data_IF_882957790021
#
_entry.id   IF_882957790021
#
_cell.length_a   1.000
_cell.length_b   1.000
_cell.length_c   1.000
_cell.angle_alpha   90.00
_cell.angle_beta   90.00
_cell.angle_gamma   90.00
#
_symmetry.space_group_name_H-M   'P 1'
#
loop_
_entity.id
_entity.type
_entity.pdbx_description
1 polymer ?
#
# COMPACT_ATOMS: atom_id res chain seq x y z
N UNK A 1 -3.82 2.51 -3.11
CA UNK A 1 -3.94 0.69 -2.70
C UNK A 1 -2.56 0.59 -2.64
N UNK A 2 -2.02 -0.39 -1.62
CA UNK A 2 -0.19 -0.76 -1.02
C UNK A 2 0.00 -1.31 -2.50
N UNK A 3 -1.04 -2.44 -2.43
CA UNK A 3 -0.11 -3.46 -3.70
C UNK A 3 0.12 -3.27 -5.26
N UNK A 4 -0.33 -1.93 -5.56
CA UNK A 4 0.03 -0.69 -6.81
C UNK A 4 0.84 0.28 -6.98
N UNK A 5 1.56 0.00 -5.48
CA UNK A 5 2.62 0.79 -5.46
C UNK A 5 3.97 0.84 -6.37
N UNK A 6 3.95 1.61 -7.24
CA UNK A 6 5.38 2.17 -8.07
C UNK A 6 6.28 2.80 -7.46
N UNK A 7 7.43 2.91 -8.41
CA UNK A 7 8.92 3.60 -7.68
C UNK A 7 8.38 5.18 -8.69
N UNK A 8 7.09 5.31 -9.65
CA UNK A 8 6.60 6.51 -10.01
C UNK A 8 5.44 6.79 -9.07
N UNK A 9 4.51 5.80 -8.93
CA UNK A 9 3.16 5.72 -8.28
C UNK A 9 3.07 5.56 -6.94
N UNK A 10 3.78 5.96 -5.77
CA UNK A 10 4.25 5.41 -4.18
C UNK A 10 2.98 5.46 -3.85
N UNK A 11 1.81 4.10 -3.11
CA UNK A 11 0.76 4.80 -2.54
C UNK A 11 1.02 4.32 -0.98
N UNK A 12 1.59 5.12 -0.57
CA UNK A 12 1.75 4.21 1.47
C UNK A 12 1.32 5.44 2.28
N UNK A 13 0.47 6.52 1.59
CA UNK A 13 -0.14 7.98 2.88
C UNK A 13 -0.51 6.60 4.06
N UNK A 14 -0.94 5.89 3.89
CA UNK A 14 -1.90 4.89 5.04
C UNK A 14 -1.16 4.41 6.10
N UNK A 15 0.17 4.28 5.51
CA UNK A 15 1.25 3.72 6.10
C UNK A 15 2.10 4.76 7.23
N UNK A 16 2.63 4.54 8.72
CA UNK A 16 2.75 5.54 9.51
C UNK A 16 4.06 5.64 8.93
N UNK A 17 4.32 7.05 8.99
CA UNK A 17 5.62 7.56 8.34
C UNK A 17 6.99 8.21 9.28
N UNK A 18 7.99 7.99 8.91
CA UNK A 18 9.35 7.92 9.51
C UNK A 18 9.95 7.02 9.47
N UNK A 19 11.81 6.76 10.08
CA UNK A 19 12.91 5.95 10.09
C UNK A 19 12.10 4.67 10.73
N UNK A 20 10.82 4.64 12.19
CA UNK A 20 10.69 3.87 12.70
C UNK A 20 9.24 3.07 12.01
N UNK A 21 8.88 3.45 10.99
CA UNK A 21 7.58 3.20 10.59
C UNK A 21 8.25 1.56 10.29
N UNK A 22 6.78 0.74 10.48
CA UNK A 22 6.49 -0.69 9.50
C UNK A 22 6.98 -0.87 7.96
N UNK A 23 6.25 0.14 7.54
CA UNK A 23 6.49 0.39 5.98
C UNK A 23 8.19 0.49 5.25
N UNK A 24 8.44 -0.24 4.68
CA UNK A 24 10.13 -0.09 4.12
C UNK A 24 10.36 1.27 3.62
N UNK A 25 9.09 1.36 2.35
CA UNK A 25 8.95 2.84 1.49
C UNK A 25 9.04 3.75 2.45
N UNK A 26 8.41 4.00 3.79
CA UNK A 26 8.37 5.03 4.52
C UNK A 26 9.91 4.90 5.51
N UNK A 27 10.25 4.25 5.89
CA UNK A 27 11.49 4.45 6.43
C UNK A 27 12.30 4.59 5.41
N UNK A 28 12.14 3.91 4.15
CA UNK A 28 13.60 4.34 2.90
C UNK A 28 13.83 6.18 2.77
N UNK A 29 12.15 6.51 2.17
CA UNK A 29 12.22 8.17 2.40
C UNK A 29 12.66 9.17 3.18
N UNK A 30 11.84 8.73 4.89
CA UNK A 30 12.78 9.44 6.23
C UNK A 30 13.96 9.77 6.36
N UNK A 31 14.83 8.28 5.44
CA UNK A 31 16.66 8.39 5.36
C UNK A 31 17.14 9.27 4.06
N UNK A 32 16.09 9.37 3.36
CA UNK A 32 16.70 9.87 1.77
C UNK A 32 17.36 8.54 1.20
N UNK A 33 17.20 7.55 1.40
CA UNK A 33 17.59 5.93 0.75
C UNK A 33 17.09 6.15 -0.81
N UNK A 34 18.29 6.01 -1.66
CA UNK A 34 17.91 7.00 -3.16
C UNK A 34 18.22 4.90 -3.81
N UNK A 35 18.27 3.89 -3.27
CA UNK A 35 18.53 2.41 -3.46
C UNK A 35 17.14 1.86 -3.39
N UNK A 36 16.01 2.56 -2.89
CA UNK A 36 14.52 1.81 -2.85
C UNK A 36 13.81 1.66 -3.87
N UNK A 37 13.64 -0.08 -3.97
CA UNK A 37 12.86 -0.09 -4.82
C UNK A 37 11.70 -0.98 -4.56
N UNK A 38 10.35 -0.50 -5.65
CA UNK A 38 9.24 -0.66 -5.12
C UNK A 38 9.08 -2.12 -5.52
N UNK A 39 8.66 -3.59 -4.87
CA UNK A 39 8.23 -5.15 -5.47
C UNK A 39 7.09 -4.70 -6.49
N UNK A 40 7.60 -5.79 -7.54
CA UNK A 40 6.51 -5.35 -8.74
C UNK A 40 5.26 -5.72 -8.36
N UNK A 41 4.54 -4.44 -8.85
CA UNK A 41 3.22 -4.19 -8.30
C UNK A 41 2.10 -5.24 -8.90
N UNK A 42 0.70 -5.66 -8.64
CA UNK A 42 -0.12 -6.63 -8.92
C UNK A 42 -0.58 -6.05 -10.17
N UNK A 43 -0.93 -7.34 -11.05
CA UNK A 43 -1.32 -7.13 -12.07
C UNK A 43 -2.90 -6.97 -12.15
N UNK A 44 -3.33 -5.44 -13.07
CA UNK A 44 -4.36 -4.58 -13.20
C UNK A 44 -5.67 -5.89 -13.31
N UNK A 45 -5.58 -6.92 -13.59
CA UNK A 45 -7.02 -7.84 -13.86
C UNK A 45 -6.82 -8.52 -12.23
N UNK A 46 -5.67 -9.11 -11.52
CA UNK A 46 -5.64 -9.27 -10.27
C UNK A 46 -6.06 -8.79 -8.96
N UNK A 47 -5.85 -7.19 -9.33
CA UNK A 47 -5.95 -5.86 -8.82
C UNK A 47 -8.01 -6.05 -8.96
N UNK A 48 -8.15 -5.49 -9.59
CA UNK A 48 -9.98 -5.60 -10.25
C UNK A 48 -10.63 -6.82 -10.03
N UNK A 49 -10.09 -7.63 -9.84
CA UNK A 49 -10.73 -9.50 -9.43
C UNK A 49 -11.17 -8.87 -8.05
N UNK A 50 -10.03 -8.86 -7.06
CA UNK A 50 -9.61 -8.81 -5.49
C UNK A 50 -10.39 -7.27 -4.97
N UNK A 51 -10.56 -5.72 -5.58
CA UNK A 51 -11.13 -4.94 -4.96
C UNK A 51 -12.72 -4.89 -4.37
N UNK A 52 -13.58 -5.53 -5.03
CA UNK A 52 -14.72 -5.41 -4.49
C UNK A 52 -14.84 -6.09 -3.83
N UNK A 53 -14.43 -7.84 -3.36
CA UNK A 53 -14.15 -8.32 -1.99
C UNK A 53 -13.19 -7.61 -0.95
N UNK A 54 -12.20 -6.82 -1.37
CA UNK A 54 -11.55 -6.64 -0.49
C UNK A 54 -12.42 -5.02 0.07
N UNK A 55 -13.58 -3.89 -0.91
CA UNK A 55 -13.90 -2.98 -0.44
C UNK A 55 -15.21 -3.57 0.53
N UNK A 56 -16.13 -4.92 0.33
CA UNK A 56 -17.15 -5.31 0.85
C UNK A 56 -16.80 -5.64 2.51
N UNK A 57 -15.57 -6.55 2.36
CA UNK A 57 -14.78 -6.85 3.68
C UNK A 57 -14.19 -5.89 4.41
N UNK A 58 -14.11 -4.32 4.02
CA UNK A 58 -13.91 -3.85 4.55
C UNK A 58 -14.86 -2.42 4.85
N UNK A 59 -15.89 -3.00 4.96
CA UNK A 59 -17.22 -2.35 5.19
C UNK A 59 -17.65 -2.14 6.94
N UNK A 60 -17.66 -0.54 7.14
CA UNK A 60 -18.11 -0.67 8.70
C UNK A 60 -19.88 -1.12 9.09
N UNK A 61 -20.22 -1.52 7.74
CA UNK A 61 -21.59 -2.19 7.99
C UNK A 61 -21.23 -3.70 8.77
N UNK A 62 -20.13 -4.31 8.47
CA UNK A 62 -19.87 -5.91 9.12
C UNK A 62 -19.64 -5.43 10.89
N UNK A 63 -19.30 -4.27 10.89
CA UNK A 63 -19.01 -4.22 12.81
C UNK A 63 -20.13 -4.01 13.03
N UNK A 64 -21.33 -3.83 12.98
CA UNK A 64 -22.87 -3.77 13.28
C UNK A 64 -23.14 -4.72 13.64
N UNK A 65 -24.10 -4.82 15.26
CA UNK A 65 -24.01 -6.42 15.20
C UNK A 65 -25.69 -6.31 15.61
#
# INVERSE_FOLDING_TARGET
FHKLSTDEKPQHEKCPSGENSWCSWQKAQAIDSVDYKHKPAFSTTVFEAILPIYEELSSDDLLTR
#
